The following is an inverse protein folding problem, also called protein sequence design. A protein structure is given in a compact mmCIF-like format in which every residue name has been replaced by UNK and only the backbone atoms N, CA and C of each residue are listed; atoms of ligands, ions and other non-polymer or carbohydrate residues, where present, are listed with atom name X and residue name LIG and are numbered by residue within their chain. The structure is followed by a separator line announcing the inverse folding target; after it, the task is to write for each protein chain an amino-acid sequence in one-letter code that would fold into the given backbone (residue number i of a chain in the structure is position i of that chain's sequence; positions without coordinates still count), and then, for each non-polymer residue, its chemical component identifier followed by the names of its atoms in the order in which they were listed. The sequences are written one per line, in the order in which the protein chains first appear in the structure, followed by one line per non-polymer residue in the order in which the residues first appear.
data_IF_177248077211
#
_entry.id   IF_177248077211
#
_cell.length_a   1.000
_cell.length_b   1.000
_cell.length_c   1.000
_cell.angle_alpha   90.00
_cell.angle_beta   90.00
_cell.angle_gamma   90.00
#
_symmetry.space_group_name_H-M   'P 1'
#
loop_
_entity.id
_entity.type
_entity.pdbx_description
1 polymer ?
#
# COMPACT_ATOMS: atom_id res chain seq x y z
N UNK A 1 15.82 31.54 -52.40
CA UNK A 1 16.20 30.72 -51.62
C UNK A 1 17.14 31.35 -50.85
N UNK A 2 16.44 31.95 -49.59
CA UNK A 2 17.02 32.72 -48.27
C UNK A 2 16.36 31.40 -47.02
N UNK A 3 17.44 30.55 -46.28
CA UNK A 3 16.93 29.53 -45.43
C UNK A 3 16.12 30.18 -44.14
N UNK A 4 15.30 29.79 -43.91
CA UNK A 4 14.36 30.60 -42.46
C UNK A 4 15.00 29.29 -41.29
N UNK A 5 15.76 30.29 -40.61
CA UNK A 5 16.17 29.41 -39.41
C UNK A 5 14.90 29.44 -38.33
N UNK A 6 15.00 27.99 -37.85
CA UNK A 6 13.83 28.06 -37.26
C UNK A 6 14.61 27.68 -35.61
N UNK A 7 15.08 29.24 -35.09
CA UNK A 7 14.97 29.08 -33.41
C UNK A 7 14.13 28.20 -32.77
N UNK A 8 14.26 27.20 -32.36
CA UNK A 8 13.47 26.51 -31.62
C UNK A 8 13.94 26.90 -30.43
N UNK A 9 13.64 27.55 -29.63
CA UNK A 9 14.01 27.93 -28.51
C UNK A 9 13.67 25.99 -28.08
N UNK A 10 15.14 25.42 -27.44
CA UNK A 10 14.74 24.20 -26.26
C UNK A 10 14.56 24.49 -25.06
N UNK A 11 13.51 24.94 -24.62
CA UNK A 11 13.25 24.91 -22.93
C UNK A 11 13.64 23.52 -22.94
N UNK A 12 15.23 23.86 -21.92
CA UNK A 12 15.51 22.59 -21.08
C UNK A 12 13.84 22.20 -20.07
N UNK A 13 13.58 20.79 -21.25
CA UNK A 13 12.33 20.04 -19.85
C UNK A 13 13.32 20.19 -18.92
N UNK A 14 12.23 20.06 -18.08
CA UNK A 14 12.51 20.37 -16.33
C UNK A 14 12.81 18.66 -16.18
N UNK A 15 14.30 18.53 -15.81
CA UNK A 15 14.64 17.40 -15.48
C UNK A 15 14.12 16.65 -14.40
N UNK A 16 13.04 15.54 -14.97
CA UNK A 16 12.08 14.96 -13.58
C UNK A 16 13.29 14.22 -12.86
N UNK A 17 14.49 13.89 -13.11
CA UNK A 17 15.12 12.85 -12.13
C UNK A 17 16.86 13.70 -12.89
N UNK A 18 17.70 13.84 -12.04
CA UNK A 18 19.06 14.37 -11.84
C UNK A 18 20.27 13.52 -11.82
N UNK A 19 20.92 14.01 -12.30
CA UNK A 19 22.48 13.11 -12.21
C UNK A 19 22.94 12.71 -10.72
N UNK A 20 22.29 13.88 -9.80
CA UNK A 20 22.74 13.38 -8.64
C UNK A 20 21.50 12.52 -7.84
N UNK A 21 20.37 12.34 -8.09
CA UNK A 21 19.86 11.21 -7.67
C UNK A 21 19.41 9.94 -8.28
N UNK A 22 20.21 9.73 -9.37
CA UNK A 22 20.61 8.54 -10.08
C UNK A 22 21.61 8.35 -9.11
N UNK A 23 22.92 8.42 -8.97
CA UNK A 23 23.84 8.64 -7.85
C UNK A 23 23.58 8.44 -6.86
N UNK A 24 22.47 8.66 -6.22
CA UNK A 24 22.38 8.00 -4.98
C UNK A 24 21.40 7.31 -4.44
N UNK A 25 20.74 7.02 -5.69
CA UNK A 25 19.94 5.26 -5.72
C UNK A 25 20.92 4.22 -6.00
N UNK A 26 21.89 4.76 -7.02
CA UNK A 26 23.18 3.79 -6.91
C UNK A 26 23.87 3.22 -5.93
N UNK A 27 24.13 4.46 -4.62
CA UNK A 27 25.31 4.59 -3.88
C UNK A 27 24.25 4.20 -2.42
N UNK A 28 22.56 3.89 -2.27
CA UNK A 28 22.66 3.82 -1.49
C UNK A 28 21.20 2.71 -1.57
N UNK A 29 21.26 1.71 -2.56
CA UNK A 29 20.42 0.67 -3.01
C UNK A 29 21.32 -0.35 -3.65
N UNK A 30 22.58 0.23 -4.16
CA UNK A 30 23.10 -0.63 -5.05
C UNK A 30 23.55 -0.70 -6.62
N UNK A 31 24.36 -1.17 -7.16
CA UNK A 31 24.32 -0.82 -9.01
C UNK A 31 23.54 -1.57 -9.56
N UNK A 32 22.85 -2.40 -8.86
CA UNK A 32 21.68 -3.00 -9.53
C UNK A 32 20.48 -2.52 -9.71
N UNK A 33 20.53 -1.38 -9.10
CA UNK A 33 19.27 -0.39 -8.92
C UNK A 33 19.14 0.66 -9.47
N UNK A 34 17.71 1.16 -10.13
CA UNK A 34 17.93 2.30 -10.89
C UNK A 34 16.96 3.29 -10.89
N UNK A 35 16.48 4.30 -11.16
CA UNK A 35 15.26 5.11 -10.87
C UNK A 35 14.36 4.49 -12.56
N UNK A 36 12.99 4.98 -12.11
CA UNK A 36 12.33 5.00 -13.67
C UNK A 36 11.94 6.05 -14.12
N UNK A 37 12.43 6.48 -15.07
CA UNK A 37 12.21 8.23 -15.35
C UNK A 37 11.17 8.27 -16.81
N UNK A 38 10.48 7.56 -16.77
CA UNK A 38 9.52 8.00 -17.74
C UNK A 38 8.37 8.03 -17.68
N UNK A 39 7.94 9.12 -16.92
CA UNK A 39 7.26 10.10 -15.95
C UNK A 39 7.13 11.13 -16.83
N UNK A 40 5.86 11.94 -16.66
CA UNK A 40 5.50 13.62 -17.08
C UNK A 40 6.11 14.22 -15.93
N UNK A 41 6.81 15.68 -16.11
CA UNK A 41 6.73 15.93 -14.90
C UNK A 41 5.67 16.75 -14.15
N UNK A 42 4.62 17.02 -15.21
CA UNK A 42 3.41 17.05 -14.23
C UNK A 42 2.25 16.65 -15.01
N UNK A 43 1.51 16.19 -14.25
CA UNK A 43 0.29 15.15 -14.67
C UNK A 43 -1.49 15.88 -13.98
N UNK A 44 -2.18 15.75 -14.92
CA UNK A 44 -3.24 15.73 -14.53
C UNK A 44 -4.41 14.25 -14.36
N UNK A 45 -4.23 14.42 -13.11
CA UNK A 45 -4.80 12.53 -13.14
C UNK A 45 -6.16 12.26 -13.57
N UNK A 46 -6.75 13.38 -14.09
CA UNK A 46 -7.97 12.98 -14.72
C UNK A 46 -7.28 12.44 -15.91
N UNK A 47 -6.52 12.30 -16.11
CA UNK A 47 -5.69 11.44 -17.97
C UNK A 47 -5.68 10.32 -17.61
N UNK A 48 -5.23 9.43 -16.33
CA UNK A 48 -5.26 8.45 -16.18
C UNK A 48 -6.28 7.56 -14.87
N UNK A 49 -6.28 8.28 -14.16
CA UNK A 49 -7.53 7.90 -13.28
C UNK A 49 -9.05 8.57 -13.13
N UNK A 50 -10.00 8.15 -12.40
CA UNK A 50 -11.30 8.00 -12.07
C UNK A 50 -11.22 8.77 -10.37
N UNK A 51 -11.20 9.99 -9.92
CA UNK A 51 -10.60 9.78 -8.72
C UNK A 51 -12.25 10.27 -8.00
N UNK A 52 -12.82 9.34 -6.95
CA UNK A 52 -13.70 9.65 -5.62
C UNK A 52 -12.86 9.80 -4.61
N UNK A 53 -13.11 11.02 -3.67
CA UNK A 53 -12.22 11.41 -2.51
C UNK A 53 -12.91 11.06 -1.17
N UNK A 54 -14.52 10.74 -1.62
CA UNK A 54 -15.70 10.50 -0.94
C UNK A 54 -16.88 9.24 -1.72
N UNK A 55 -16.31 8.26 -1.95
CA UNK A 55 -17.12 7.37 -2.55
C UNK A 55 -18.55 6.73 -1.58
N UNK A 56 -19.24 6.78 -2.51
CA UNK A 56 -20.51 6.37 -1.24
C UNK A 56 -20.06 4.70 -0.86
N UNK A 57 -20.91 4.26 0.06
CA UNK A 57 -21.12 3.17 0.13
C UNK A 57 -21.83 2.11 -0.30
N UNK A 58 -21.91 1.35 -0.40
CA UNK A 58 -22.53 0.08 -0.91
C UNK A 58 -23.82 0.19 0.22
N UNK A 59 -25.28 -0.21 -0.13
CA UNK A 59 -25.78 -0.77 1.45
C UNK A 59 -25.53 -2.01 2.17
N UNK A 60 -25.65 -1.78 2.85
CA UNK A 60 -25.41 -3.43 4.30
C UNK A 60 -25.90 -4.12 3.87
N UNK A 61 -25.92 -5.84 3.28
CA UNK A 61 -26.56 -6.59 3.63
C UNK A 61 -25.90 -8.14 3.87
N UNK A 62 -26.79 -8.17 5.65
CA UNK A 62 -26.25 -9.17 6.22
C UNK A 62 -26.70 -10.47 5.60
N UNK A 63 -27.65 -10.57 4.25
CA UNK A 63 -27.42 -12.17 3.59
C UNK A 63 -26.56 -12.26 2.65
N UNK A 64 -25.60 -10.82 2.33
CA UNK A 64 -24.52 -10.61 1.31
C UNK A 64 -23.48 -12.14 1.36
N UNK A 65 -23.47 -13.23 0.80
CA UNK A 65 -22.17 -14.12 -0.02
C UNK A 65 -21.21 -13.30 -0.67
N UNK A 66 -19.87 -13.49 0.18
CA UNK A 66 -18.78 -13.06 -0.53
C UNK A 66 -18.23 -14.16 -1.18
N UNK A 67 -17.50 -13.59 -2.49
CA UNK A 67 -16.59 -14.87 -3.17
C UNK A 67 -15.06 -15.03 -1.78
N UNK A 68 -15.22 -16.32 -1.81
CA UNK A 68 -14.26 -16.54 -0.68
C UNK A 68 -12.82 -15.82 -1.04
N UNK A 69 -12.72 -15.77 -2.34
CA UNK A 69 -11.02 -14.82 -2.74
C UNK A 69 -11.25 -13.13 -2.66
N UNK A 70 -12.08 -12.86 -1.90
CA UNK A 70 -12.41 -10.80 -2.37
C UNK A 70 -11.19 -10.18 -1.89
N UNK A 71 -10.43 -10.42 -0.72
CA UNK A 71 -9.06 -9.66 -0.39
C UNK A 71 -8.54 -10.42 0.12
N UNK A 72 -7.00 -10.02 0.30
CA UNK A 72 -5.90 -10.45 0.91
C UNK A 72 -5.41 -9.62 1.76
N UNK A 73 -5.64 -9.46 2.55
CA UNK A 73 -4.57 -8.56 3.81
C UNK A 73 -3.38 -8.62 3.95
N UNK A 74 -2.12 -8.17 3.24
CA UNK A 74 -0.95 -8.10 3.44
C UNK A 74 -0.25 -7.23 4.73
N UNK A 75 -0.25 -7.92 5.80
CA UNK A 75 0.07 -7.18 7.17
C UNK A 75 1.30 -6.80 7.19
N UNK A 76 1.98 -5.82 7.24
CA UNK A 76 3.77 -5.95 7.50
C UNK A 76 3.65 -5.49 8.84
N UNK A 77 4.45 -6.60 9.69
CA UNK A 77 5.11 -6.16 11.14
C UNK A 77 6.50 -6.59 10.97
N UNK A 78 6.74 -6.07 12.16
CA UNK A 78 8.84 -6.42 12.61
C UNK A 78 8.39 -7.19 13.69
N UNK A 79 9.90 -7.90 13.73
CA UNK A 79 10.03 -9.24 15.14
C UNK A 79 9.58 -8.71 16.33
N UNK A 80 10.07 -7.45 16.89
CA UNK A 80 10.13 -6.57 17.72
C UNK A 80 8.15 -6.52 18.34
N UNK A 81 7.35 -6.50 17.45
CA UNK A 81 6.07 -6.08 17.19
C UNK A 81 4.99 -7.34 17.37
N UNK A 82 5.45 -8.73 17.89
CA UNK A 82 5.09 -9.94 17.61
C UNK A 82 3.43 -10.07 18.68
N UNK A 83 3.29 -9.01 19.64
CA UNK A 83 1.92 -9.20 20.56
C UNK A 83 1.18 -8.36 18.98
N UNK A 84 1.24 -7.69 17.93
CA UNK A 84 0.42 -6.85 17.25
C UNK A 84 0.23 -8.13 16.40
N UNK A 85 0.76 -9.45 16.37
CA UNK A 85 0.32 -10.32 15.57
C UNK A 85 -0.44 -10.79 16.22
N UNK A 86 -0.89 -11.13 17.69
CA UNK A 86 -1.60 -12.01 17.85
C UNK A 86 -2.84 -10.98 18.13
N UNK A 87 -2.95 -10.06 18.80
CA UNK A 87 -3.90 -8.97 18.87
C UNK A 87 -4.70 -8.68 17.11
N UNK A 88 -4.02 -8.64 16.40
CA UNK A 88 -4.74 -8.61 15.34
C UNK A 88 -5.64 -9.79 14.81
N UNK A 89 -5.08 -11.09 15.18
CA UNK A 89 -5.84 -12.25 15.35
C UNK A 89 -6.95 -12.48 16.01
N UNK A 90 -6.48 -12.07 17.14
CA UNK A 90 -7.71 -11.75 18.15
C UNK A 90 -8.87 -10.95 18.22
N UNK A 91 -8.64 -9.91 16.48
CA UNK A 91 -9.55 -8.76 16.48
C UNK A 91 -10.28 -9.61 15.30
N UNK A 92 -9.78 -8.36 13.53
CA UNK A 92 -10.24 -8.26 12.94
C UNK A 92 -10.07 -9.02 11.97
N UNK A 93 -8.77 -10.05 12.29
CA UNK A 93 -7.86 -11.08 11.49
C UNK A 93 -8.62 -12.56 11.82
N UNK A 94 -9.86 -12.60 13.04
CA UNK A 94 -10.48 -13.90 13.47
C UNK A 94 -10.83 -15.00 12.47
N UNK A 95 -10.65 -16.39 12.27
CA UNK A 95 -11.31 -16.86 11.45
C UNK A 95 -12.77 -17.01 10.35
N UNK A 96 -13.45 -17.09 11.51
CA UNK A 96 -14.57 -16.50 11.73
C UNK A 96 -15.12 -15.31 10.58
N UNK A 97 -14.44 -14.10 10.81
CA UNK A 97 -14.49 -13.50 9.82
C UNK A 97 -13.81 -13.58 8.49
N UNK A 98 -13.02 -13.75 8.86
CA UNK A 98 -12.18 -14.60 7.16
C UNK A 98 -13.26 -15.39 6.36
N UNK A 99 -13.28 -16.19 6.79
CA UNK A 99 -14.60 -16.86 6.30
C UNK A 99 -15.70 -16.35 5.54
N UNK A 100 -16.42 -15.59 6.98
CA UNK A 100 -17.66 -15.04 6.36
C UNK A 100 -17.74 -13.91 5.50
N UNK A 101 -16.44 -12.90 5.28
CA UNK A 101 -16.33 -11.93 4.97
C UNK A 101 -15.64 -12.43 3.36
N UNK A 102 -14.90 -13.19 3.32
CA UNK A 102 -13.84 -13.79 1.69
C UNK A 102 -12.77 -13.25 1.74
N UNK A 103 -11.96 -13.31 2.32
CA UNK A 103 -10.74 -12.77 2.77
C UNK A 103 -9.94 -13.47 3.58
N UNK A 104 -8.15 -12.84 3.69
CA UNK A 104 -7.35 -13.79 4.58
C UNK A 104 -6.62 -12.91 5.06
N UNK A 105 -5.89 -13.05 5.95
CA UNK A 105 -4.98 -12.42 6.68
C UNK A 105 -3.42 -13.26 6.87
N UNK A 106 -2.57 -12.14 6.15
CA UNK A 106 -1.28 -12.73 6.53
C UNK A 106 0.06 -11.78 7.12
N UNK A 107 0.93 -12.28 7.77
CA UNK A 107 1.88 -11.43 8.13
C UNK A 107 2.95 -11.73 7.34
N UNK A 108 3.70 -10.23 6.84
CA UNK A 108 4.80 -10.15 6.00
C UNK A 108 6.39 -9.82 6.99
N UNK A 109 7.12 -10.31 7.17
CA UNK A 109 8.54 -9.56 7.60
C UNK A 109 9.72 -9.84 7.08
N UNK A 110 10.47 -9.00 6.95
CA UNK A 110 11.59 -9.11 6.28
C UNK A 110 12.60 -9.94 7.08
N UNK A 111 13.31 -11.29 5.89
CA UNK A 111 13.43 -12.49 6.39
C UNK A 111 15.18 -12.49 7.48
N UNK A 112 15.90 -11.33 6.87
CA UNK A 112 17.34 -11.14 7.14
C UNK A 112 17.19 -10.39 8.68
N UNK A 113 16.22 -9.29 8.57
CA UNK A 113 15.77 -8.82 9.98
C UNK A 113 15.37 -9.54 10.82
N UNK A 114 14.30 -10.32 10.69
CA UNK A 114 13.81 -11.12 11.66
C UNK A 114 14.40 -12.39 12.64
N UNK A 115 15.70 -12.70 11.54
CA UNK A 115 17.11 -13.72 11.75
C UNK A 115 17.91 -12.89 13.38
N UNK A 116 17.70 -11.93 12.86
CA UNK A 116 18.50 -11.19 13.70
C UNK A 116 18.02 -10.90 15.10
N UNK A 117 16.51 -11.03 15.81
CA UNK A 117 16.39 -10.70 16.90
C UNK A 117 15.60 -12.01 17.39
N UNK A 118 15.84 -12.14 18.56
CA UNK A 118 15.32 -13.17 19.72
C UNK A 118 14.30 -13.87 19.49
N UNK A 119 13.20 -12.78 18.87
CA UNK A 119 12.00 -13.02 19.09
C UNK A 119 11.71 -14.14 17.76
N UNK A 120 12.69 -14.49 16.27
CA UNK A 120 12.54 -15.06 15.43
C UNK A 120 12.00 -16.80 15.58
N UNK A 121 12.63 -17.31 16.43
CA UNK A 121 12.35 -18.23 16.85
C UNK A 121 10.63 -18.56 17.68
N UNK A 122 10.06 -17.73 18.57
CA UNK A 122 8.88 -17.58 18.91
C UNK A 122 8.09 -17.12 17.39
N UNK A 123 8.22 -16.42 16.56
CA UNK A 123 7.81 -16.52 15.33
C UNK A 123 7.37 -17.79 14.40
N UNK A 124 8.89 -18.55 14.24
CA UNK A 124 8.77 -19.58 13.59
C UNK A 124 7.65 -20.47 14.25
N UNK A 125 7.82 -21.20 15.81
CA UNK A 125 6.69 -21.85 16.34
C UNK A 125 5.50 -21.33 16.46
N UNK A 126 5.38 -20.12 16.24
CA UNK A 126 3.82 -19.45 16.21
C UNK A 126 3.35 -20.14 14.90
N UNK A 127 4.63 -19.55 13.57
CA UNK A 127 4.17 -20.12 12.51
C UNK A 127 3.53 -21.65 11.96
N UNK A 128 4.23 -22.37 12.57
CA UNK A 128 3.94 -23.99 13.05
C UNK A 128 2.41 -24.05 13.28
N UNK A 129 1.94 -23.14 14.22
CA UNK A 129 0.25 -23.33 14.63
C UNK A 129 -0.72 -22.46 13.74
N UNK A 130 0.31 -21.34 12.91
CA UNK A 130 -1.45 -20.42 12.42
C UNK A 130 -0.94 -20.41 10.97
N UNK A 131 0.61 -20.99 10.57
CA UNK A 131 0.42 -20.97 8.98
C UNK A 131 0.33 -19.64 8.37
N UNK A 132 -0.12 -18.73 9.02
CA UNK A 132 0.20 -17.08 8.12
C UNK A 132 1.25 -15.92 8.60
N UNK A 133 2.14 -16.59 8.65
CA UNK A 133 3.71 -15.62 9.04
C UNK A 133 4.37 -16.02 7.72
N UNK A 134 4.78 -15.32 6.92
CA UNK A 134 5.63 -15.56 5.61
C UNK A 134 6.91 -14.49 6.13
N UNK A 135 8.34 -14.95 5.63
CA UNK A 135 9.58 -14.32 5.84
C UNK A 135 9.73 -14.31 4.18
N UNK A 136 10.07 -12.93 3.90
CA UNK A 136 10.15 -12.45 2.19
C UNK A 136 11.77 -12.09 2.61
N UNK A 137 12.53 -12.09 1.81
CA UNK A 137 13.91 -11.98 1.35
C UNK A 137 14.04 -10.16 0.97
N UNK A 138 15.19 -9.91 1.21
CA UNK A 138 15.32 -8.25 0.06
C UNK A 138 16.52 -8.58 -0.56
N UNK A 139 16.67 -9.02 -1.41
CA UNK A 139 18.30 -9.25 -2.24
C UNK A 139 18.32 -8.01 -2.51
N UNK A 140 19.82 -8.10 -1.70
CA UNK A 140 20.64 -6.97 -1.94
C UNK A 140 20.19 -5.61 -1.23
N UNK A 141 19.46 -5.45 -0.04
CA UNK A 141 18.63 -4.73 0.67
C UNK A 141 18.45 -4.92 1.66
N UNK A 142 18.70 -4.01 2.62
CA UNK A 142 18.00 -4.35 4.28
C UNK A 142 16.88 -3.83 4.16
N UNK A 143 16.30 -4.24 5.44
CA UNK A 143 15.04 -3.46 5.83
C UNK A 143 14.86 -1.92 6.35
N UNK A 144 15.14 -0.92 5.65
CA UNK A 144 14.78 0.68 5.91
C UNK A 144 13.78 1.37 5.60
N UNK A 145 13.62 2.53 6.14
CA UNK A 145 12.20 3.14 5.79
C UNK A 145 12.41 3.78 3.93
N UNK A 146 13.66 4.02 3.54
CA UNK A 146 13.43 3.67 2.53
C UNK A 146 13.42 3.01 1.57
N UNK A 147 13.61 1.49 1.71
CA UNK A 147 13.38 0.28 1.40
C UNK A 147 12.18 -0.09 1.60
N UNK A 148 10.70 0.63 2.09
CA UNK A 148 9.76 -0.49 2.09
C UNK A 148 8.76 -0.85 1.02
N UNK A 149 9.09 0.35 0.05
CA UNK A 149 8.98 -0.11 -1.63
C UNK A 149 9.05 -1.25 -1.91
N UNK A 150 10.39 -1.69 -1.78
CA UNK A 150 11.32 -2.89 -2.38
C UNK A 150 10.28 -4.34 -1.53
N UNK A 151 10.30 -3.76 -0.15
CA UNK A 151 9.42 -4.95 1.20
C UNK A 151 8.35 -5.46 0.29
N UNK A 152 7.84 -4.24 -0.29
CA UNK A 152 5.71 -4.22 -0.62
C UNK A 152 6.23 -4.93 -1.63
N UNK A 153 6.54 -4.81 -2.98
CA UNK A 153 6.96 -5.50 -3.91
C UNK A 153 7.79 -7.10 -3.80
N UNK A 154 8.04 -7.20 -3.16
CA UNK A 154 8.25 -8.77 -2.86
C UNK A 154 6.93 -9.27 -2.43
N UNK A 155 6.55 -8.59 -1.44
CA UNK A 155 5.34 -9.20 -0.94
C UNK A 155 4.54 -9.19 -1.64
N UNK A 156 4.26 -8.60 -2.75
CA UNK A 156 3.36 -8.95 -3.86
C UNK A 156 3.67 -10.24 -4.64
N UNK A 157 4.85 -10.08 -5.16
CA UNK A 157 5.44 -11.50 -5.89
C UNK A 157 5.31 -12.64 -5.51
N UNK A 158 5.56 -12.46 -3.78
CA UNK A 158 5.08 -14.07 -3.39
C UNK A 158 3.82 -13.59 -2.66
N UNK A 159 2.79 -12.90 -3.06
CA UNK A 159 1.52 -13.30 -2.32
C UNK A 159 0.89 -13.66 -4.10
N UNK A 160 1.09 -13.20 -5.20
CA UNK A 160 1.34 -13.58 -6.37
C UNK A 160 1.19 -15.24 -6.63
N UNK A 161 2.22 -15.52 -6.07
CA UNK A 161 2.51 -17.01 -6.34
C UNK A 161 1.83 -18.04 -5.11
N UNK A 162 1.51 -17.34 -4.18
CA UNK A 162 1.04 -18.50 -2.94
C UNK A 162 -0.55 -18.37 -3.11
N UNK A 163 -1.08 -17.22 -3.53
CA UNK A 163 -2.04 -16.70 -2.69
C UNK A 163 -2.77 -16.36 -4.24
N UNK A 164 -2.44 -16.62 -5.32
CA UNK A 164 -3.21 -16.57 -6.69
C UNK A 164 -4.97 -16.16 -6.79
N UNK A 165 -5.63 -15.37 -7.46
CA UNK A 165 -7.07 -15.12 -7.61
C UNK A 165 -7.87 -14.65 -6.75
N UNK A 166 -7.26 -13.64 -5.69
CA UNK A 166 -7.91 -12.27 -5.21
C UNK A 166 -8.26 -11.49 -5.91
N UNK A 167 -9.27 -10.92 -6.16
CA UNK A 167 -9.75 -9.61 -6.67
C UNK A 167 -8.72 -8.88 -6.23
N UNK A 168 -8.43 -8.15 -4.75
CA UNK A 168 -7.75 -7.22 -4.03
C UNK A 168 -6.65 -8.10 -3.02
N UNK A 169 -5.63 -7.22 -3.51
CA UNK A 169 -4.63 -7.33 -2.48
C UNK A 169 -4.17 -6.04 -2.14
N UNK A 170 -3.65 -5.93 -0.57
CA UNK A 170 -3.27 -4.99 0.42
C UNK A 170 -1.99 -4.77 0.41
N UNK A 171 -1.62 -3.56 0.89
CA UNK A 171 -0.33 -3.31 2.23
C UNK A 171 -1.29 -2.80 3.58
N UNK A 172 -0.89 -3.38 4.62
CA UNK A 172 -1.96 -3.22 6.04
C UNK A 172 -0.12 -2.90 6.74
N UNK A 173 -0.84 -1.66 7.98
CA UNK A 173 0.28 -1.69 8.53
C UNK A 173 -0.58 -2.47 9.99
N UNK A 174 0.42 -3.17 10.76
CA UNK A 174 0.32 -3.91 12.25
C UNK A 174 -0.35 -3.65 13.83
N UNK A 175 -0.91 -2.36 13.06
CA UNK A 175 -1.45 -1.49 14.28
C UNK A 175 -2.79 -0.15 13.53
N UNK A 176 -3.93 -1.40 13.22
CA UNK A 176 -5.19 -0.81 12.14
C UNK A 176 -5.87 -2.13 13.14
N UNK A 177 -7.31 -1.65 12.95
CA UNK A 177 -8.17 -2.21 13.17
C UNK A 177 -9.23 -2.10 11.66
N UNK A 178 -9.99 -3.13 11.55
CA UNK A 178 -10.78 -2.78 10.54
C UNK A 178 -12.27 -3.25 10.69
N UNK A 179 -13.16 -2.61 9.96
CA UNK A 179 -14.50 -2.88 10.34
C UNK A 179 -15.08 -3.93 8.95
N UNK A 180 -14.49 -5.08 9.16
CA UNK A 180 -14.45 -5.95 7.52
C UNK A 180 -15.84 -6.48 6.71
N UNK A 181 -16.46 -6.43 7.76
CA UNK A 181 -18.19 -5.80 7.09
C UNK A 181 -18.41 -4.72 5.53
N UNK A 182 -17.93 -3.91 6.31
CA UNK A 182 -17.97 -2.25 5.75
C UNK A 182 -17.38 -2.54 4.35
N UNK A 183 -16.11 -3.00 4.68
CA UNK A 183 -14.71 -2.57 3.76
C UNK A 183 -15.33 -4.05 2.75
N UNK A 184 -15.62 -5.18 3.15
CA UNK A 184 -15.75 -6.28 1.96
C UNK A 184 -17.01 -5.85 1.51
N UNK A 185 -18.23 -5.23 1.84
CA UNK A 185 -19.11 -4.63 1.04
C UNK A 185 -18.95 -3.56 0.06
N UNK A 186 -18.10 -2.79 0.63
CA UNK A 186 -17.05 -1.74 -0.71
C UNK A 186 -16.51 -2.32 -1.94
N UNK A 187 -15.27 -3.16 -0.88
CA UNK A 187 -14.54 -3.98 -2.59
C UNK A 187 -15.20 -4.48 -3.31
N UNK A 188 -16.39 -5.51 -3.00
CA UNK A 188 -17.43 -6.07 -3.19
C UNK A 188 -18.02 -5.47 -4.49
N UNK A 189 -18.30 -4.28 -4.77
CA UNK A 189 -19.05 -3.85 -5.20
C UNK A 189 -17.98 -3.24 -6.38
N UNK A 190 -16.98 -3.43 -6.08
CA UNK A 190 -15.38 -2.72 -7.20
C UNK A 190 -14.85 -3.56 -7.75
N UNK A 191 -15.12 -5.02 -8.02
CA UNK A 191 -14.54 -6.10 -8.32
C UNK A 191 -14.49 -6.22 -9.93
N UNK A 192 -15.00 -5.58 -10.91
CA UNK A 192 -14.74 -5.23 -12.12
C UNK A 192 -13.82 -4.46 -12.94
N UNK A 193 -13.67 -3.67 -12.03
CA UNK A 193 -12.60 -2.38 -12.84
C UNK A 193 -11.29 -2.48 -12.30
N UNK A 194 -10.00 -2.24 -12.70
CA UNK A 194 -9.04 -1.86 -11.92
C UNK A 194 -9.15 -0.85 -10.83
N UNK A 195 -8.83 -0.84 -9.87
CA UNK A 195 -9.22 -0.19 -9.01
C UNK A 195 -7.72 0.15 -7.87
N UNK A 196 -8.06 0.99 -6.82
CA UNK A 196 -7.24 1.61 -5.55
C UNK A 196 -8.48 2.03 -4.84
N UNK A 197 -8.28 1.80 -3.39
CA UNK A 197 -9.23 2.36 -2.43
C UNK A 197 -8.00 2.39 -1.48
N UNK A 198 -8.19 3.38 -1.01
CA UNK A 198 -7.28 3.95 0.29
C UNK A 198 -7.77 5.47 0.89
N UNK A 199 -6.88 5.81 1.32
CA UNK A 199 -7.22 7.39 1.90
C UNK A 199 -6.21 8.19 0.75
N UNK A 200 -6.62 8.74 -0.02
CA UNK A 200 -6.13 8.96 -1.26
C UNK A 200 -5.34 10.94 -1.08
N UNK A 201 -4.07 10.68 -1.13
CA UNK A 201 -3.08 11.71 -0.94
C UNK A 201 -2.66 12.76 -2.03
N UNK A 202 -2.55 13.85 -2.00
CA UNK A 202 -2.24 14.88 -3.45
C UNK A 202 -1.42 15.97 -2.56
N UNK A 203 -0.37 15.49 -2.60
CA UNK A 203 0.49 17.62 -2.10
C UNK A 203 1.95 17.48 -2.29
N UNK A 204 2.84 18.12 -2.55
CA UNK A 204 4.08 18.57 -2.87
C UNK A 204 5.27 17.94 -2.22
N UNK A 205 6.16 16.94 -2.64
CA UNK A 205 6.75 16.42 -2.10
C UNK A 205 7.60 17.40 -0.44
N UNK A 206 7.75 16.39 0.54
CA UNK A 206 8.73 17.58 1.19
C UNK A 206 9.90 17.40 1.66
N UNK A 207 10.37 18.74 1.31
CA UNK A 207 11.75 19.25 0.75
C UNK A 207 12.56 19.41 2.04
N UNK A 208 12.67 19.36 3.36
CA UNK A 208 13.35 19.68 4.09
C UNK A 208 13.83 18.49 4.98
N UNK A 209 15.06 18.04 5.34
CA UNK A 209 15.63 17.11 5.29
C UNK A 209 15.36 16.68 6.61
N UNK A 210 15.14 17.53 7.42
CA UNK A 210 14.71 17.30 9.38
C UNK A 210 13.14 16.30 9.28
N UNK A 211 12.43 16.38 8.35
CA UNK A 211 11.06 16.39 8.32
C UNK A 211 10.84 14.65 7.99
N UNK A 212 10.34 13.72 9.15
CA UNK A 212 10.22 12.17 8.93
C UNK A 212 10.25 11.45 7.38
N UNK A 213 9.23 12.57 6.25
CA UNK A 213 8.65 12.05 5.26
C UNK A 213 9.46 12.75 4.08
N UNK A 214 10.97 13.27 4.46
CA UNK A 214 12.02 14.24 3.06
C UNK A 214 12.14 12.86 2.78
N UNK A 215 11.78 13.32 1.42
CA UNK A 215 11.89 12.52 0.08
C UNK A 215 12.77 13.07 -0.82
N UNK A 216 14.11 12.50 -0.79
CA UNK A 216 15.80 12.32 -1.66
C UNK A 216 15.27 12.63 -3.31
N UNK A 217 14.57 11.81 -3.45
CA UNK A 217 14.31 11.47 -4.93
C UNK A 217 13.23 12.46 -5.27
N UNK A 218 11.51 12.63 -4.92
CA UNK A 218 11.01 14.03 -5.09
C UNK A 218 11.16 14.92 -5.11
N UNK A 219 12.10 15.23 -4.78
CA UNK A 219 12.39 16.92 -4.77
C UNK A 219 12.08 18.15 -5.19
N UNK A 220 12.63 17.64 -6.42
CA UNK A 220 12.44 17.99 -8.26
C UNK A 220 11.05 18.16 -8.94
N UNK A 221 9.72 17.75 -8.27
CA UNK A 221 8.44 16.88 -8.51
C UNK A 221 7.94 18.21 -8.05
N UNK A 222 6.74 18.76 -8.77
CA UNK A 222 5.70 19.38 -7.77
C UNK A 222 5.04 19.34 -7.02
N UNK A 223 4.59 17.94 -7.72
CA UNK A 223 3.45 17.22 -6.69
C UNK A 223 3.64 15.59 -6.86
N UNK A 224 3.40 15.29 -5.99
CA UNK A 224 3.36 13.70 -5.70
C UNK A 224 2.26 13.44 -7.11
N UNK A 225 2.35 12.20 -7.55
CA UNK A 225 1.35 10.97 -8.31
C UNK A 225 0.51 10.70 -7.15
N UNK A 226 -1.20 11.03 -7.29
CA UNK A 226 -2.13 10.19 -6.17
C UNK A 226 -1.90 8.98 -5.91
N UNK A 227 -1.92 8.88 -4.61
CA UNK A 227 -1.82 7.76 -4.30
C UNK A 227 -2.53 7.09 -2.48
N UNK A 228 -2.81 5.56 -2.10
CA UNK A 228 -3.35 5.61 -1.57
C UNK A 228 -2.32 5.72 0.02
N UNK A 229 -3.24 6.65 0.81
CA UNK A 229 -2.19 6.54 2.24
C UNK A 229 -1.63 4.95 3.19
N UNK A 230 -0.70 4.68 3.89
CA UNK A 230 0.01 3.97 4.07
C UNK A 230 -0.62 2.89 5.16
N UNK A 231 -1.13 3.32 6.32
CA UNK A 231 -1.77 1.92 6.71
C UNK A 231 -2.90 1.03 6.27
N UNK A 232 -3.43 1.49 5.10
CA UNK A 232 -4.36 0.53 4.44
C UNK A 232 -4.47 0.98 2.91
N UNK A 233 -3.63 0.40 2.53
CA UNK A 233 -3.46 0.65 0.68
C UNK A 233 -3.96 -1.08 0.12
N UNK A 234 -5.18 -0.74 -0.51
CA UNK A 234 -6.44 -1.85 -1.23
C UNK A 234 -5.80 -1.36 -3.11
N UNK A 235 -5.31 -2.29 -3.75
CA UNK A 235 -5.33 -2.58 -5.50
C UNK A 235 -5.50 -3.96 -5.85
N UNK A 236 -6.93 -3.56 -6.76
CA UNK A 236 -7.37 -4.79 -7.76
C UNK A 236 -6.11 -5.23 -8.25
N UNK A 237 -6.47 -6.91 -8.64
CA UNK A 237 -5.27 -7.89 -8.48
C UNK A 237 -4.43 -7.89 -10.00
N UNK A 238 -5.22 -7.08 -11.12
CA UNK A 238 -4.22 -6.66 -12.32
C UNK A 238 -3.20 -5.81 -12.05
N UNK A 239 -3.63 -4.69 -10.99
CA UNK A 239 -2.33 -3.83 -10.96
C UNK A 239 -1.28 -4.16 -9.89
N UNK A 240 -1.85 -5.36 -9.14
CA UNK A 240 -0.49 -6.02 -8.52
C UNK A 240 0.25 -6.65 -8.97
N UNK A 241 -0.48 -7.39 -10.41
CA UNK A 241 -0.04 -8.18 -11.23
C UNK A 241 1.20 -7.36 -12.28
N UNK A 242 0.81 -6.04 -12.28
CA UNK A 242 2.02 -5.36 -12.88
C UNK A 242 2.88 -5.22 -11.83
N UNK A 243 2.76 -4.41 -10.74
CA UNK A 243 3.63 -4.11 -9.45
C UNK A 243 4.50 -5.32 -9.13
N UNK A 244 3.99 -6.46 -8.68
CA UNK A 244 4.32 -7.77 -8.34
C UNK A 244 5.41 -8.46 -9.54
N UNK A 245 6.60 -7.44 -9.40
CA UNK A 245 7.13 -8.43 -10.18
C UNK A 245 8.93 -7.66 -10.26
N UNK A 246 10.16 -8.90 -10.50
CA UNK A 246 11.28 -8.94 -10.11
C UNK A 246 12.04 -7.77 -10.69
N UNK A 247 11.53 -7.18 -12.06
CA UNK A 247 11.63 -6.33 -12.87
C UNK A 247 11.98 -4.73 -12.17
N UNK A 248 10.26 -4.88 -11.50
CA UNK A 248 10.49 -3.60 -10.73
C UNK A 248 10.57 -3.62 -9.27
N UNK A 249 11.05 -4.84 -8.85
CA UNK A 249 11.94 -4.79 -7.50
C UNK A 249 13.22 -4.08 -7.48
N UNK A 250 14.25 -4.00 -8.61
CA UNK A 250 15.11 -3.49 -8.80
C UNK A 250 15.08 -1.91 -9.27
N UNK A 251 13.78 -1.65 -9.96
CA UNK A 251 13.58 -0.28 -10.17
C UNK A 251 12.71 0.38 -8.98
N UNK A 252 12.86 1.80 -8.84
CA UNK A 252 12.59 2.78 -8.38
C UNK A 252 11.52 3.38 -9.26
N UNK A 253 10.28 3.67 -8.12
CA UNK A 253 9.71 4.90 -8.99
C UNK A 253 10.47 6.43 -8.33
N UNK A 254 9.89 6.94 -8.65
CA UNK A 254 10.72 8.57 -8.49
C UNK A 254 10.38 9.30 -7.15
N UNK A 255 10.30 8.03 -5.90
CA UNK A 255 10.12 8.48 -4.84
C UNK A 255 11.14 7.63 -4.01
N UNK A 256 11.55 8.15 -2.72
CA UNK A 256 12.06 7.14 -1.95
C UNK A 256 11.29 6.82 -0.46
N UNK A 257 9.93 7.09 -0.97
CA UNK A 257 8.69 6.77 0.05
C UNK A 257 7.96 5.97 -0.64
N UNK A 258 7.96 4.79 0.47
CA UNK A 258 6.77 3.83 0.08
C UNK A 258 4.99 4.45 -0.89
N UNK A 259 4.33 4.81 -0.22
CA UNK A 259 2.80 5.70 -0.41
C UNK A 259 3.12 6.39 -1.93
N UNK A 260 3.89 7.18 -2.09
CA UNK A 260 4.29 8.01 -3.12
C UNK A 260 5.01 7.14 -4.11
N UNK A 261 5.86 6.52 -4.06
CA UNK A 261 6.00 5.05 -4.64
C UNK A 261 4.76 4.42 -5.37
N UNK A 262 4.22 3.86 -4.83
CA UNK A 262 2.31 3.45 -5.52
C UNK A 262 2.17 4.75 -6.62
N UNK A 263 1.43 5.53 -6.12
CA UNK A 263 1.04 6.97 -6.90
C UNK A 263 1.58 6.82 -8.16
N UNK A 264 3.16 6.59 -8.59
CA UNK A 264 3.84 6.13 -9.98
C UNK A 264 3.56 5.20 -10.52
N UNK A 265 3.18 3.90 -9.53
CA UNK A 265 3.03 2.59 -10.46
C UNK A 265 1.45 2.75 -10.92
N UNK A 266 0.55 2.96 -10.43
CA UNK A 266 -0.64 3.25 -10.40
C UNK A 266 -0.82 4.15 -11.91
N UNK A 267 0.07 5.39 -11.93
CA UNK A 267 0.27 6.18 -13.33
C UNK A 267 0.63 5.05 -14.55
N UNK A 268 1.91 4.36 -13.87
CA UNK A 268 2.50 3.65 -15.37
C UNK A 268 1.64 2.08 -15.85
N UNK A 269 1.29 1.55 -14.83
CA UNK A 269 0.09 0.41 -15.16
C UNK A 269 -1.09 1.16 -16.20
N UNK A 270 -1.58 2.80 -16.11
CA UNK A 270 -2.82 3.17 -16.54
C UNK A 270 -2.38 3.16 -17.95
N UNK A 271 -0.85 3.65 -18.15
CA UNK A 271 -0.46 4.34 -19.01
C UNK A 271 0.25 3.07 -19.92
N UNK A 272 0.69 2.05 -19.67
CA UNK A 272 0.96 0.67 -20.44
C UNK A 272 0.20 -0.01 -20.48
N UNK A 273 -1.07 -0.16 -19.62
CA UNK A 273 -2.23 -0.81 -20.45
C UNK A 273 -3.27 -0.24 -21.04
N UNK A 274 -3.29 0.95 -21.10
CA UNK A 274 -4.17 2.13 -21.76
C UNK A 274 -5.72 1.75 -21.20
N UNK A 275 -5.68 1.73 -19.57
CA UNK A 275 -6.66 1.20 -18.94
C UNK A 275 -6.96 2.56 -17.61
N UNK A 276 -7.97 3.21 -17.35
CA UNK A 276 -8.31 4.15 -16.41
C UNK A 276 -8.45 3.24 -14.91
N UNK A 277 -7.71 3.51 -14.32
CA UNK A 277 -8.05 3.05 -12.69
C UNK A 277 -8.90 4.11 -11.91
N UNK A 278 -10.41 3.29 -11.17
CA UNK A 278 -10.79 3.75 -10.07
C UNK A 278 -9.83 3.85 -8.70
N UNK A 279 -9.53 5.71 -8.37
CA UNK A 279 -8.80 5.56 -7.26
C UNK A 279 -10.58 6.01 -6.55
N UNK A 280 -10.56 5.58 -5.12
CA UNK A 280 -11.49 5.84 -4.02
C UNK A 280 -11.18 5.71 -2.93
N UNK A 281 -11.43 7.17 -2.08
CA UNK A 281 -11.88 6.63 -0.60
C UNK A 281 -13.10 6.92 -0.41
N UNK A 282 -13.23 5.53 0.36
CA UNK A 282 -15.12 5.44 0.75
C UNK A 282 -15.19 6.81 2.27
N UNK A 283 -16.74 7.28 2.17
CA UNK A 283 -16.94 8.29 2.36
C UNK A 283 -16.72 8.04 4.35
N UNK A 284 -17.08 6.61 4.57
CA UNK A 284 -16.65 6.35 5.84
C UNK A 284 -14.98 5.64 6.12
N UNK A 285 -14.35 6.31 5.40
CA UNK A 285 -12.96 5.89 5.12
C UNK A 285 -12.34 5.77 6.66
N UNK A 286 -12.12 6.41 7.44
CA UNK A 286 -11.77 6.19 9.00
C UNK A 286 -10.60 7.31 9.16
N UNK A 287 -9.65 6.81 10.31
CA UNK A 287 -8.31 8.19 10.57
C UNK A 287 -8.00 7.56 11.89
N UNK A 288 -7.17 8.42 12.50
CA UNK A 288 -6.31 8.12 13.68
C UNK A 288 -7.79 8.06 15.35
N UNK A 289 -7.56 7.00 15.70
CA UNK A 289 -8.43 6.53 16.86
C UNK A 289 -8.64 7.54 17.85
N UNK A 290 -7.65 8.36 18.01
CA UNK A 290 -7.64 9.91 19.10
C UNK A 290 -8.92 10.87 18.84
N UNK A 291 -9.36 10.65 17.22
CA UNK A 291 -10.15 11.94 16.39
C UNK A 291 -11.55 10.94 15.31
N UNK A 292 -11.44 10.11 15.01
CA UNK A 292 -12.14 9.27 14.42
C UNK A 292 -13.10 8.11 15.72
N UNK A 293 -14.47 8.02 15.50
CA UNK A 293 -15.06 6.98 16.18
C UNK A 293 -16.45 7.32 15.35
N UNK A 294 -16.93 5.90 15.70
CA UNK A 294 -18.58 5.70 14.82
C UNK A 294 -18.36 4.72 13.64
N UNK A 295 -19.23 4.88 12.85
CA UNK A 295 -19.21 3.96 12.17
C UNK A 295 -18.25 4.19 10.43
N UNK A 296 -16.63 3.34 11.20
CA UNK A 296 -16.13 3.57 10.09
C UNK A 296 -15.23 2.44 9.42
N UNK A 297 -14.52 2.34 8.42
CA UNK A 297 -13.76 1.06 8.46
C UNK A 297 -12.95 0.79 8.75
N UNK A 298 -11.77 2.09 8.71
CA UNK A 298 -10.22 1.26 9.31
C UNK A 298 -10.40 2.64 10.44
N UNK A 299 -9.65 2.00 11.76
CA UNK A 299 -8.70 2.99 12.15
C UNK A 299 -7.14 2.77 12.63
N UNK A 300 -6.30 3.35 13.04
CA UNK A 300 -5.32 3.25 13.05
C UNK A 300 -4.91 4.57 14.32
N UNK A 301 -3.39 4.09 14.47
CA UNK A 301 -2.49 4.82 15.33
C UNK A 301 -1.47 5.15 14.98
N UNK A 302 -0.66 6.42 14.61
CA UNK A 302 0.61 6.50 14.51
C UNK A 302 1.53 6.47 15.17
N UNK A 303 1.29 6.89 17.11
CA UNK A 303 1.99 6.42 17.63
C UNK A 303 1.95 5.15 18.75
N UNK A 304 1.12 4.27 18.17
CA UNK A 304 1.34 2.80 18.74
C UNK A 304 0.73 2.46 20.25
N UNK A 305 -0.44 3.50 20.04
CA UNK A 305 -1.48 3.35 21.55
C UNK A 305 -2.66 2.65 21.09
N UNK A 306 -3.03 2.28 19.73
CA UNK A 306 -3.90 1.29 19.48
C UNK A 306 -4.32 0.26 20.59
N UNK A 307 -5.28 0.55 21.19
CA UNK A 307 -5.32 -1.02 21.89
C UNK A 307 -6.56 -1.73 20.99
N UNK A 308 -6.09 -2.56 20.51
CA UNK A 308 -6.95 -3.10 19.33
C UNK A 308 -8.21 -3.90 19.78
N UNK A 309 -8.03 -4.42 20.97
CA UNK A 309 -9.18 -5.07 21.30
C UNK A 309 -10.32 -4.55 22.60
N UNK A 310 -9.96 -3.33 22.91
CA UNK A 310 -10.57 -2.53 23.72
C UNK A 310 -11.25 -1.88 22.63
N UNK A 311 -10.73 -1.62 21.35
CA UNK A 311 -11.15 -0.76 20.22
C UNK A 311 -12.34 -1.37 19.41
N UNK A 312 -12.06 -2.97 19.69
CA UNK A 312 -13.13 -3.95 18.59
C UNK A 312 -14.60 -4.05 19.71
N UNK A 313 -13.88 -4.54 20.94
CA UNK A 313 -15.10 -4.49 22.01
C UNK A 313 -15.68 -3.34 22.06
N UNK A 314 -15.37 -2.15 22.04
CA UNK A 314 -16.11 -1.20 22.28
C UNK A 314 -17.35 -0.63 21.42
N UNK A 315 -16.71 -1.14 19.59
CA UNK A 315 -17.21 -1.21 18.65
C UNK A 315 -18.28 -2.57 18.28
N UNK A 316 -18.16 -3.53 19.21
CA UNK A 316 -19.25 -4.48 19.56
C UNK A 316 -20.50 -4.22 19.91
N UNK A 317 -20.11 -3.62 20.95
CA UNK A 317 -20.96 -3.29 21.94
C UNK A 317 -22.04 -1.61 21.83
N UNK A 318 -21.32 -0.84 20.76
CA UNK A 318 -21.58 0.21 20.19
C UNK A 318 -22.79 0.04 18.84
N UNK A 319 -22.88 -1.52 18.44
CA UNK A 319 -23.48 -1.51 17.09
C UNK A 319 -22.57 -1.60 16.00
N UNK A 320 -21.69 -1.13 16.00
CA UNK A 320 -20.92 -0.98 14.83
C UNK A 320 -19.94 -2.11 13.92
N UNK A 321 -20.00 -2.93 14.78
CA UNK A 321 -19.39 -4.40 14.43
C UNK A 321 -19.96 -5.43 15.01
N UNK A 322 -21.10 -6.10 13.97
CA UNK A 322 -21.50 -7.79 14.09
C UNK A 322 -20.65 -9.00 14.08
N UNK A 323 -20.63 -10.23 15.12
CA UNK A 323 -20.45 -11.22 14.66
C UNK A 323 -20.79 -12.15 13.44
#
# INVERSE_FOLDING_TARGET
MIIILLLFQLFSAKEYITQKQREYVTKFYGPKFKVEEDYPYEIDFNTYAHVELKSKNPPRNEDRIYPKKLWLAIIHSFPSKINHVENTRNTWCREEYQQRYGFKCIFVFGESSAKQLEQYNELVEMNETYHDIYFIDMPDLNEHWFTLQQKNINAYIMALKLFPNYYFYTRVDDEIIVTVDLLSDFLFAHTHNPTVVGQLTYHAPYTNPRHKYYDPLSRNLPRYYIYPGGYLSIFSQDIIKFIGKWENYYTFAPSSLEDPGFGHWIYKFANTTNQRVDLLTPENWGGHVGTTYGDYIVFHDQEGHLNQLETLNRRIEDGYMKY
#
